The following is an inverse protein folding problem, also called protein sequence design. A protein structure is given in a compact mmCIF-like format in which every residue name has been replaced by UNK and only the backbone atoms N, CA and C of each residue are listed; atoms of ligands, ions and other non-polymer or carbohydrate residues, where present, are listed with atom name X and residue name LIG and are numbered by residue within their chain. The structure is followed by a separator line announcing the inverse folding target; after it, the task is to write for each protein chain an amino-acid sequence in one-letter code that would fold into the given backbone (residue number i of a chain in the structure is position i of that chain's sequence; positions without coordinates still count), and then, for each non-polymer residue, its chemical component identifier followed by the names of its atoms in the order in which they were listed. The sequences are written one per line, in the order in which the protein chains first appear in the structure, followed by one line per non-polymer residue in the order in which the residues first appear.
data_IF_224032499373
#
_entry.id   IF_224032499373
#
_cell.length_a   1.000
_cell.length_b   1.000
_cell.length_c   1.000
_cell.angle_alpha   90.00
_cell.angle_beta   90.00
_cell.angle_gamma   90.00
#
_symmetry.space_group_name_H-M   'P 1'
#
loop_
_entity.id
_entity.type
_entity.pdbx_description
1 polymer ?
#
# COMPACT_ATOMS: atom_id res chain seq x y z
N UNK A 1 -41.39 23.98 14.75
CA UNK A 1 -41.50 22.95 13.51
C UNK A 1 -40.44 23.15 12.61
N UNK A 2 -40.24 24.42 11.90
CA UNK A 2 -39.85 24.42 10.76
C UNK A 2 -37.98 24.65 11.08
N UNK A 3 -37.66 25.34 12.16
CA UNK A 3 -36.22 25.17 12.93
C UNK A 3 -35.79 24.57 13.77
N UNK A 4 -36.66 23.20 13.83
CA UNK A 4 -36.23 21.97 14.53
C UNK A 4 -35.91 20.81 13.12
N UNK A 5 -36.72 21.24 12.34
CA UNK A 5 -35.79 20.29 10.89
C UNK A 5 -35.06 20.70 10.25
N UNK A 6 -34.91 22.30 10.72
CA UNK A 6 -33.43 22.79 10.25
C UNK A 6 -32.40 22.42 10.85
N UNK A 7 -32.46 21.87 12.67
CA UNK A 7 -31.36 21.55 13.32
C UNK A 7 -31.07 20.57 12.99
N UNK A 8 -32.17 19.09 12.63
CA UNK A 8 -31.70 18.07 12.61
C UNK A 8 -30.88 17.62 11.10
N UNK A 9 -31.36 18.62 10.26
CA UNK A 9 -30.51 18.63 8.81
C UNK A 9 -29.27 18.76 8.64
N UNK A 10 -29.07 19.68 9.93
CA UNK A 10 -27.38 20.48 9.60
C UNK A 10 -26.65 19.07 10.45
N UNK A 11 -27.41 18.87 11.88
CA UNK A 11 -26.55 17.90 12.64
C UNK A 11 -26.09 16.30 11.41
N UNK A 12 -27.13 16.05 10.50
CA UNK A 12 -26.88 14.76 10.10
C UNK A 12 -25.89 15.53 8.69
N UNK A 13 -26.08 16.76 8.05
CA UNK A 13 -24.75 17.05 7.20
C UNK A 13 -23.31 16.52 8.00
N UNK A 14 -23.43 17.93 9.50
CA UNK A 14 -21.93 17.56 10.21
C UNK A 14 -21.57 16.23 10.45
N UNK A 15 -22.41 15.56 10.51
CA UNK A 15 -22.20 13.81 10.56
C UNK A 15 -20.74 13.49 9.40
N UNK A 16 -20.84 13.60 8.31
CA UNK A 16 -20.73 13.63 7.18
C UNK A 16 -19.17 14.02 6.72
N UNK A 17 -19.07 15.07 7.54
CA UNK A 17 -17.88 16.10 6.92
C UNK A 17 -16.49 15.42 7.74
N UNK A 18 -16.64 14.74 8.65
CA UNK A 18 -15.07 13.98 9.54
C UNK A 18 -14.68 12.37 9.28
N UNK A 19 -14.82 12.08 7.83
CA UNK A 19 -14.56 10.98 7.69
C UNK A 19 -13.38 11.08 6.49
N UNK A 20 -12.08 11.62 7.36
CA UNK A 20 -11.08 12.17 6.54
C UNK A 20 -9.96 10.92 6.40
N UNK A 21 -10.17 9.62 5.98
CA UNK A 21 -9.20 8.43 6.34
C UNK A 21 -7.71 8.93 5.71
N UNK A 22 -6.57 9.85 6.73
CA UNK A 22 -5.35 10.02 6.26
C UNK A 22 -4.93 8.91 5.73
N UNK A 23 -4.83 8.38 4.30
CA UNK A 23 -3.64 7.31 4.25
C UNK A 23 -2.79 7.80 4.43
N UNK A 24 -1.83 6.90 5.41
CA UNK A 24 -0.32 7.01 5.80
C UNK A 24 0.37 6.50 4.67
N UNK A 25 0.55 7.60 3.84
CA UNK A 25 1.28 7.86 2.97
C UNK A 25 2.89 7.45 3.42
N UNK A 26 3.70 6.36 2.95
CA UNK A 26 4.86 5.90 3.36
C UNK A 26 5.90 6.97 2.36
N UNK A 27 5.80 7.80 1.84
CA UNK A 27 6.63 8.55 0.71
C UNK A 27 6.17 10.25 1.44
N UNK A 28 7.33 10.60 2.11
CA UNK A 28 8.24 11.69 2.29
C UNK A 28 7.92 12.95 1.31
N UNK A 29 7.35 14.00 1.64
CA UNK A 29 7.07 15.25 0.61
C UNK A 29 7.91 14.94 -0.15
N UNK A 30 9.67 14.72 0.39
CA UNK A 30 10.52 14.51 -0.75
C UNK A 30 10.79 13.67 -1.75
N UNK A 31 9.33 12.97 -2.05
CA UNK A 31 9.46 11.49 -2.65
C UNK A 31 10.23 10.20 -2.06
N UNK A 32 10.97 10.51 -1.03
CA UNK A 32 11.93 9.63 -0.83
C UNK A 32 10.67 8.28 0.06
N UNK A 33 11.18 6.90 -0.21
CA UNK A 33 10.27 5.84 0.24
C UNK A 33 10.97 5.51 1.77
N UNK A 34 10.49 5.76 2.89
CA UNK A 34 10.84 5.61 4.15
C UNK A 34 11.08 4.08 4.38
N UNK A 35 12.05 3.03 3.53
CA UNK A 35 12.13 1.50 4.12
C UNK A 35 13.66 1.06 4.76
N UNK A 36 13.38 0.26 6.11
CA UNK A 36 14.28 -0.64 6.18
C UNK A 36 15.58 -1.08 5.18
N UNK A 37 16.61 -0.82 5.71
CA UNK A 37 17.98 -1.35 4.57
C UNK A 37 18.20 -3.00 4.70
N UNK A 38 17.21 -3.66 5.77
CA UNK A 38 17.17 -4.98 5.17
C UNK A 38 16.86 -6.05 4.25
N UNK A 39 17.41 -6.76 3.58
CA UNK A 39 17.63 -7.57 2.49
C UNK A 39 16.69 -8.69 3.03
N UNK A 40 16.05 -8.97 2.38
CA UNK A 40 14.43 -9.78 2.33
C UNK A 40 13.78 -9.53 1.12
N UNK A 41 14.61 -10.59 -0.14
CA UNK A 41 13.62 -10.02 -1.71
C UNK A 41 12.70 -10.59 -1.96
N UNK A 42 11.78 -10.24 -2.28
CA UNK A 42 10.49 -10.23 -3.39
C UNK A 42 10.53 -10.41 -4.70
N UNK A 43 9.41 -11.30 -4.94
CA UNK A 43 9.59 -11.19 -6.76
C UNK A 43 8.30 -10.73 -6.69
N UNK A 44 8.14 -9.59 -7.77
CA UNK A 44 7.05 -8.70 -7.95
C UNK A 44 6.48 -9.58 -9.44
N UNK A 45 5.17 -8.79 -9.46
CA UNK A 45 4.07 -9.27 -10.95
C UNK A 45 4.52 -9.17 -11.84
N UNK A 46 5.95 -7.78 -11.86
CA UNK A 46 6.61 -7.46 -13.01
C UNK A 46 7.39 -8.46 -13.43
N UNK A 47 7.88 -9.27 -12.94
CA UNK A 47 9.00 -10.25 -12.64
C UNK A 47 10.06 -9.43 -12.55
N UNK A 48 10.21 -8.69 -11.42
CA UNK A 48 11.80 -7.51 -11.22
C UNK A 48 11.58 -8.08 -9.34
N UNK A 49 12.81 -8.09 -9.32
CA UNK A 49 13.28 -8.56 -7.98
C UNK A 49 13.37 -7.25 -6.89
N UNK A 50 12.91 -7.06 -5.94
CA UNK A 50 12.72 -6.16 -5.05
C UNK A 50 13.32 -6.22 -3.81
N UNK A 51 14.23 -5.69 -3.16
CA UNK A 51 15.14 -6.00 -1.92
C UNK A 51 14.32 -6.34 -0.40
N UNK A 52 13.27 -5.91 -0.15
CA UNK A 52 12.38 -6.27 0.24
C UNK A 52 11.17 -5.80 -0.17
N UNK A 53 10.05 -6.57 0.37
CA UNK A 53 8.41 -5.94 0.45
C UNK A 53 8.19 -4.58 0.38
N UNK A 54 9.10 -3.74 1.36
CA UNK A 54 8.40 -2.38 1.98
C UNK A 54 9.12 -1.35 0.77
N UNK A 55 10.04 -1.56 -0.29
CA UNK A 55 10.67 -1.26 -1.37
C UNK A 55 9.67 -1.11 -2.71
N UNK A 56 9.17 -2.70 -2.64
CA UNK A 56 8.56 -2.82 -3.49
C UNK A 56 6.79 -2.29 -3.09
N UNK A 57 6.45 -1.73 -2.52
CA UNK A 57 4.90 -1.17 -2.11
C UNK A 57 5.28 0.27 -2.37
N UNK A 58 6.72 1.09 -1.65
CA UNK A 58 6.96 2.07 -2.26
C UNK A 58 6.74 2.09 -3.85
N UNK A 59 7.59 1.31 -4.34
CA UNK A 59 7.21 1.65 -6.21
C UNK A 59 5.48 0.94 -6.92
N UNK A 60 4.93 0.46 -5.61
CA UNK A 60 3.63 0.11 -6.53
C UNK A 60 3.09 1.31 -5.91
N UNK A 61 2.78 2.16 -4.85
CA UNK A 61 2.25 3.37 -4.43
C UNK A 61 2.42 4.57 -5.46
N UNK A 62 4.14 4.28 -6.63
CA UNK A 62 4.33 5.45 -7.58
C UNK A 62 3.92 5.27 -8.69
N UNK A 63 3.57 3.60 -8.91
CA UNK A 63 3.31 3.21 -10.06
C UNK A 63 1.44 3.00 -10.19
N UNK A 64 0.72 2.97 -8.89
CA UNK A 64 -0.61 3.49 -8.45
C UNK A 64 -1.23 5.35 -9.67
N UNK A 65 -0.49 5.71 -9.48
CA UNK A 65 -0.50 6.84 -10.29
C UNK A 65 -1.05 6.85 -11.46
N UNK A 66 0.02 5.99 -12.33
CA UNK A 66 0.01 5.73 -13.88
C UNK A 66 -1.32 4.31 -14.05
N UNK A 67 -1.81 4.12 -12.74
CA UNK A 67 -3.00 2.93 -13.26
C UNK A 67 -2.14 1.47 -13.50
N UNK A 68 -0.88 1.48 -12.92
CA UNK A 68 -0.06 0.12 -12.83
C UNK A 68 -0.59 -0.81 -11.79
N UNK A 69 -0.81 -2.00 -11.43
CA UNK A 69 -1.00 -2.69 -10.49
C UNK A 69 0.34 -3.31 -10.29
N UNK A 70 1.41 -3.35 -9.09
CA UNK A 70 2.43 -4.04 -9.09
C UNK A 70 1.83 -4.18 -7.62
N UNK A 71 2.08 -5.57 -7.59
CA UNK A 71 2.39 -6.75 -6.12
C UNK A 71 3.19 -7.70 -5.73
N UNK A 72 3.12 -8.22 -4.72
CA UNK A 72 4.25 -9.37 -4.52
C UNK A 72 3.60 -10.29 -5.44
N UNK A 73 4.25 -11.10 -6.08
CA UNK A 73 4.44 -12.38 -6.78
C UNK A 73 4.62 -13.59 -5.66
N UNK A 74 5.82 -13.62 -5.36
CA UNK A 74 6.21 -14.91 -4.30
C UNK A 74 7.21 -14.42 -3.68
N UNK A 75 7.51 -14.87 -2.60
CA UNK A 75 8.98 -14.60 -1.70
C UNK A 75 10.07 -14.79 -2.27
N UNK A 76 11.36 -14.31 -2.02
CA UNK A 76 12.57 -14.46 -2.99
C UNK A 76 12.71 -13.77 -4.08
N UNK A 77 13.69 -14.01 -4.53
CA UNK A 77 14.07 -13.20 -6.01
C UNK A 77 13.43 -13.96 -6.52
N UNK A 78 13.08 -13.35 -8.28
CA UNK A 78 12.66 -14.01 -8.98
C UNK A 78 13.23 -14.91 -10.38
N UNK A 79 14.87 -14.73 -9.87
CA UNK A 79 15.47 -15.63 -10.18
C UNK A 79 16.07 -16.78 -9.60
N UNK A 80 15.20 -16.79 -8.44
CA UNK A 80 15.55 -18.63 -7.51
C UNK A 80 14.26 -19.65 -7.96
N UNK A 81 15.49 -20.51 -8.37
CA UNK A 81 14.27 -21.70 -8.93
C UNK A 81 13.38 -21.85 -7.45
N UNK A 82 11.94 -21.94 -7.98
CA UNK A 82 10.92 -22.74 -6.54
C UNK A 82 11.60 -23.83 -6.11
N UNK A 83 12.96 -23.82 -5.22
CA UNK A 83 13.05 -25.07 -4.46
C UNK A 83 11.89 -25.20 -3.43
N UNK A 84 10.35 -25.97 -3.72
CA UNK A 84 9.52 -26.57 -2.78
C UNK A 84 10.81 -26.66 -1.63
N UNK A 85 10.76 -26.66 -0.66
CA UNK A 85 11.15 -26.51 0.42
C UNK A 85 10.69 -27.49 0.30
N UNK A 86 11.09 -29.38 0.80
CA UNK A 86 10.98 -30.19 1.23
C UNK A 86 10.16 -30.25 2.15
N UNK A 87 8.70 -30.44 2.70
CA UNK A 87 8.27 -30.54 3.87
C UNK A 87 9.07 -31.97 4.98
N UNK A 88 9.71 -31.96 6.09
CA UNK A 88 10.44 -33.00 6.69
C UNK A 88 11.81 -32.63 6.47
N UNK A 89 12.41 -32.43 7.31
CA UNK A 89 13.56 -33.00 8.00
C UNK A 89 13.55 -32.75 9.72
#
# INVERSE_FOLDING_TARGET
MKSLFVAIVILQVLALLENGSVAASRRSSNGICACPRNYNPVCGSDSQTYANSCLLECKAEELATRSISLRIAHQGSCDEPLVEMPEDR
#
